data_IF_896399237747
#
_entry.id   IF_896399237747
#
_cell.length_a   1.000
_cell.length_b   1.000
_cell.length_c   1.000
_cell.angle_alpha   90.00
_cell.angle_beta   90.00
_cell.angle_gamma   90.00
#
_symmetry.space_group_name_H-M   'P 1'
#
loop_
_entity.id
_entity.type
_entity.pdbx_description
1 polymer ?
#
# COMPACT_ATOMS: atom_id res chain seq x y z
N UNK A 1 5.18 13.63 13.31
CA UNK A 1 5.92 12.18 13.44
C UNK A 1 4.65 11.05 12.79
N UNK A 2 5.11 10.35 12.21
CA UNK A 2 4.46 9.43 11.27
C UNK A 2 3.67 8.44 12.20
N UNK A 3 2.64 7.90 12.15
CA UNK A 3 2.35 6.67 13.10
C UNK A 3 2.60 5.44 12.41
N UNK A 4 3.28 4.43 13.49
CA UNK A 4 3.98 3.22 12.89
C UNK A 4 3.00 2.33 14.32
N UNK A 5 1.91 1.60 13.45
CA UNK A 5 1.39 0.82 14.56
C UNK A 5 2.18 -0.57 14.48
N UNK A 6 3.03 -0.93 15.98
CA UNK A 6 3.42 -2.26 16.24
C UNK A 6 2.70 -3.22 15.50
N UNK A 7 1.75 -3.83 15.76
CA UNK A 7 0.72 -5.16 15.23
C UNK A 7 0.58 -5.29 13.79
N UNK A 8 1.61 -4.20 13.06
CA UNK A 8 1.39 -4.34 11.15
C UNK A 8 2.95 -4.61 11.05
N UNK A 9 3.27 -5.57 9.97
CA UNK A 9 4.34 -5.72 9.19
C UNK A 9 3.98 -4.72 8.37
N UNK A 10 5.35 -4.79 7.97
CA UNK A 10 6.20 -3.46 6.93
C UNK A 10 7.01 -3.65 5.69
N UNK A 11 6.81 -3.25 4.50
CA UNK A 11 7.74 -3.44 3.23
C UNK A 11 8.90 -2.24 3.39
N UNK A 12 9.35 -2.24 2.69
CA UNK A 12 10.54 -1.63 2.29
C UNK A 12 10.44 -0.14 1.76
N UNK A 13 9.16 -0.47 1.16
CA UNK A 13 8.64 0.41 -0.26
C UNK A 13 7.24 1.00 0.05
N UNK A 14 7.67 1.42 1.75
CA UNK A 14 6.27 1.90 2.94
C UNK A 14 4.89 1.16 2.00
N UNK A 15 4.94 0.11 2.21
CA UNK A 15 3.72 -0.77 2.14
C UNK A 15 3.46 -0.51 4.24
N UNK A 16 2.16 -1.18 4.46
CA UNK A 16 1.99 -2.13 5.69
C UNK A 16 0.80 -3.39 5.06
N UNK A 17 1.33 -4.32 6.27
CA UNK A 17 0.13 -5.08 5.85
C UNK A 17 -0.50 -5.85 7.32
N UNK A 18 -1.91 -6.27 7.14
CA UNK A 18 -2.31 -6.72 8.38
C UNK A 18 -2.99 -7.80 8.57
N UNK A 19 -2.41 -8.61 8.90
CA UNK A 19 -3.13 -10.03 9.21
C UNK A 19 -4.67 -9.91 9.58
N UNK A 20 -5.63 -10.15 9.03
CA UNK A 20 -7.06 -10.31 9.15
C UNK A 20 -7.64 -11.97 9.89
N UNK A 21 -8.93 -12.06 11.11
CA UNK A 21 -8.90 -12.99 11.30
C UNK A 21 -9.06 -14.41 10.64
N UNK A 22 -9.49 -14.30 9.15
CA UNK A 22 -9.78 -15.41 8.12
C UNK A 22 -8.58 -15.62 7.62
N UNK A 23 -7.52 -15.14 8.07
CA UNK A 23 -6.50 -15.55 7.33
C UNK A 23 -6.13 -14.55 6.04
N UNK A 24 -6.47 -13.56 5.61
CA UNK A 24 -5.96 -12.83 4.59
C UNK A 24 -5.16 -11.59 5.10
N UNK A 25 -4.90 -10.82 4.32
CA UNK A 25 -4.06 -10.00 4.36
C UNK A 25 -4.74 -8.68 3.70
N UNK A 26 -4.92 -7.57 4.62
CA UNK A 26 -5.09 -6.06 4.01
C UNK A 26 -3.71 -5.33 4.11
N UNK A 27 -3.78 -5.06 2.85
CA UNK A 27 -2.70 -4.07 2.46
C UNK A 27 -2.54 -2.55 2.33
N UNK A 28 -2.11 -2.00 2.51
CA UNK A 28 -1.93 -0.07 2.33
C UNK A 28 -0.61 0.17 2.23
N UNK A 29 -0.79 1.70 2.35
CA UNK A 29 0.63 2.86 2.19
C UNK A 29 0.62 2.71 3.46
N UNK A 30 1.78 3.44 3.84
CA UNK A 30 1.99 3.79 5.54
C UNK A 30 1.67 5.43 5.63
N UNK A 31 1.71 6.01 6.96
CA UNK A 31 1.38 7.27 7.14
C UNK A 31 2.67 8.31 6.54
N UNK A 32 3.98 7.73 6.63
CA UNK A 32 5.05 8.16 6.11
C UNK A 32 4.58 8.79 4.37
N UNK A 33 4.34 7.45 3.76
CA UNK A 33 3.70 7.07 2.47
C UNK A 33 2.87 8.48 2.17
N UNK A 34 1.56 8.11 2.92
CA UNK A 34 0.68 9.62 2.35
C UNK A 34 1.05 11.05 2.75
N UNK A 35 2.09 11.08 3.43
CA UNK A 35 2.38 12.32 4.27
C UNK A 35 3.58 12.69 2.72
N UNK A 36 4.29 12.09 2.57
CA UNK A 36 5.13 12.55 1.23
C UNK A 36 4.65 12.69 -0.18
N UNK A 37 3.15 11.95 -0.46
CA UNK A 37 2.60 12.07 -1.74
C UNK A 37 1.76 13.44 -1.22
N UNK A 38 0.98 13.48 -0.23
CA UNK A 38 0.20 14.71 0.04
C UNK A 38 -1.05 14.26 -0.55
N UNK A 39 -1.77 15.21 -1.03
CA UNK A 39 -3.44 14.92 -1.17
C UNK A 39 -3.21 13.86 -2.80
N UNK A 40 -4.04 12.65 -2.08
CA UNK A 40 -4.89 12.02 -2.88
C UNK A 40 -5.85 12.26 -4.50
N UNK A 41 -5.28 12.01 -5.27
CA UNK A 41 -6.33 11.99 -6.58
C UNK A 41 -7.00 11.05 -7.10
N UNK A 42 -6.06 10.10 -7.30
CA UNK A 42 -6.16 8.80 -8.04
C UNK A 42 -5.25 7.56 -7.16
N UNK A 43 -6.26 6.43 -7.56
CA UNK A 43 -5.78 5.01 -7.28
C UNK A 43 -6.35 4.06 -7.71
N UNK A 44 -5.62 3.13 -8.85
CA UNK A 44 -5.66 1.84 -9.42
C UNK A 44 -5.52 0.76 -8.75
N UNK A 45 -6.42 0.14 -8.41
CA UNK A 45 -6.50 -1.02 -7.92
C UNK A 45 -6.75 -2.48 -8.78
N UNK A 46 -6.35 -3.43 -8.68
CA UNK A 46 -6.24 -4.72 -9.09
C UNK A 46 -7.41 -5.18 -9.67
N UNK A 47 -7.70 -5.62 -9.80
CA UNK A 47 -9.28 -6.55 -10.49
C UNK A 47 -9.45 -7.33 -9.14
N UNK A 48 -10.43 -7.83 -8.72
CA UNK A 48 -11.26 -8.88 -7.73
C UNK A 48 -10.56 -10.36 -8.61
N UNK A 49 -9.81 -11.13 -8.01
CA UNK A 49 -9.49 -12.43 -8.55
C UNK A 49 -8.33 -12.40 -9.18
N UNK A 50 -7.77 -11.08 -9.55
CA UNK A 50 -6.58 -11.22 -10.18
C UNK A 50 -5.80 -11.77 -9.07
N UNK A 51 -4.43 -12.80 -10.18
CA UNK A 51 -3.24 -13.47 -9.78
C UNK A 51 -2.27 -11.92 -9.28
N UNK A 52 -1.05 -11.92 -8.55
CA UNK A 52 -0.11 -11.28 -8.38
C UNK A 52 1.17 -11.95 -7.76
N UNK A 53 2.04 -11.63 -8.39
CA UNK A 53 3.34 -11.95 -8.08
C UNK A 53 4.33 -11.33 -6.99
N UNK A 54 4.95 -11.72 -5.80
CA UNK A 54 5.02 -11.28 -4.61
C UNK A 54 6.18 -10.15 -5.58
N UNK A 55 6.37 -9.17 -4.92
CA UNK A 55 7.20 -7.79 -5.36
C UNK A 55 6.86 -7.27 -6.59
N UNK A 56 5.59 -7.97 -7.34
CA UNK A 56 5.47 -7.04 -8.76
C UNK A 56 4.64 -6.21 -8.24
N UNK A 57 4.08 -4.84 -9.03
CA UNK A 57 3.81 -3.94 -8.89
C UNK A 57 2.22 -4.47 -9.10
N UNK A 58 0.68 -4.38 -8.22
CA UNK A 58 -0.51 -4.16 -8.48
C UNK A 58 -1.15 -3.07 -8.48
N UNK A 59 -1.31 -2.07 -7.66
CA UNK A 59 -1.67 -0.84 -7.79
C UNK A 59 -1.11 0.42 -7.39
N UNK A 60 -1.53 1.83 -8.62
CA UNK A 60 -0.77 2.65 -8.42
C UNK A 60 -1.46 3.16 -7.91
N UNK A 61 -1.20 4.67 -6.68
CA UNK A 61 -1.63 5.70 -5.91
C UNK A 61 -0.70 7.18 -6.52
N UNK A 62 -1.80 7.49 -7.25
CA UNK A 62 -1.57 8.91 -7.86
C UNK A 62 -1.93 10.36 -6.54
N UNK A 63 -1.12 11.19 -6.49
CA UNK A 63 -1.53 13.14 -5.62
C UNK A 63 -1.05 14.15 -6.66
N UNK A 64 -1.45 14.88 -6.14
CA UNK A 64 -1.24 16.18 -6.77
C UNK A 64 0.00 16.75 -6.50
N UNK A 65 0.88 15.85 -6.43
CA UNK A 65 2.47 16.64 -6.27
C UNK A 65 3.18 15.53 -7.09
N UNK A 66 2.27 14.15 -7.60
CA UNK A 66 3.34 13.18 -7.92
C UNK A 66 2.36 11.42 -8.06
N UNK A 67 2.85 10.90 -9.22
CA UNK A 67 2.50 9.43 -9.65
C UNK A 67 3.34 8.99 -9.05
N UNK A 68 3.02 7.69 -8.14
CA UNK A 68 3.96 6.86 -7.67
C UNK A 68 3.77 5.40 -7.64
N UNK A 69 3.87 4.32 -7.90
CA UNK A 69 3.39 2.80 -7.57
C UNK A 69 3.89 2.31 -6.49
N UNK A 70 2.93 2.21 -5.30
CA UNK A 70 3.46 2.08 -4.33
C UNK A 70 3.29 0.37 -3.57
N UNK A 71 1.84 -0.63 -4.41
CA UNK A 71 1.23 -1.65 -3.85
C UNK A 71 2.36 -2.56 -4.82
N UNK A 72 3.00 -3.34 -4.22
CA UNK A 72 3.05 -4.87 -4.25
C UNK A 72 2.58 -6.46 -3.83
N UNK A 73 2.65 -7.23 -4.48
CA UNK A 73 2.21 -8.26 -3.64
C UNK A 73 3.03 -8.78 -2.75
N UNK A 74 2.75 -9.47 -1.84
CA UNK A 74 3.44 -9.62 -0.59
C UNK A 74 3.18 -11.28 -0.04
#
# INVERSE_FOLDING_TARGET
MSNVPAELKYSKEHEWLRKEADGTYTVGITEHAQELLGDMVFVDLPEVGATVEAGADCAVAESVKAASRYLRAD
#
